data_IF_055525776752
#
_entry.id   IF_055525776752
#
_cell.length_a   1.000
_cell.length_b   1.000
_cell.length_c   1.000
_cell.angle_alpha   90.00
_cell.angle_beta   90.00
_cell.angle_gamma   90.00
#
_symmetry.space_group_name_H-M   'P 1'
#
loop_
_entity.id
_entity.type
_entity.pdbx_description
1 polymer ?
#
# COMPACT_ATOMS: atom_id res chain seq x y z
N UNK A 1 60.45 4.61 46.84
CA UNK A 1 59.56 5.01 48.19
C UNK A 1 58.02 4.19 48.01
N UNK A 2 58.22 2.99 48.97
CA UNK A 2 56.85 2.85 50.00
C UNK A 2 55.46 2.99 49.48
N UNK A 3 54.49 2.27 49.71
CA UNK A 3 54.05 0.92 50.74
C UNK A 3 52.52 0.82 49.89
N UNK A 4 52.25 -0.36 49.55
CA UNK A 4 51.30 -1.48 50.41
C UNK A 4 49.95 -0.88 51.12
N UNK A 5 49.13 -1.29 50.44
CA UNK A 5 48.18 -1.92 51.68
C UNK A 5 47.13 -3.02 51.06
N UNK A 6 47.37 -4.05 51.10
CA UNK A 6 46.19 -4.84 51.24
C UNK A 6 44.98 -4.97 51.87
N UNK A 7 43.33 -4.66 51.36
CA UNK A 7 42.91 -5.55 52.33
C UNK A 7 41.63 -6.63 51.70
N UNK A 8 41.88 -7.50 51.92
CA UNK A 8 40.99 -8.93 51.19
C UNK A 8 39.48 -8.73 52.23
N UNK A 9 38.66 -8.62 51.68
CA UNK A 9 37.24 -9.80 52.76
C UNK A 9 36.69 -10.22 51.46
N UNK A 10 36.52 -11.53 52.42
CA UNK A 10 35.84 -12.77 51.87
C UNK A 10 34.38 -12.60 52.53
N UNK A 11 33.50 -13.32 51.95
CA UNK A 11 32.32 -13.83 52.63
C UNK A 11 31.11 -13.84 51.75
N UNK A 12 31.18 -14.91 51.43
CA UNK A 12 30.22 -16.14 51.89
C UNK A 12 28.79 -16.10 51.58
N UNK A 13 28.20 -17.24 50.27
CA UNK A 13 27.13 -17.88 50.14
C UNK A 13 25.94 -17.40 50.66
N UNK A 14 25.26 -17.26 49.83
CA UNK A 14 23.83 -18.07 50.48
C UNK A 14 22.77 -18.22 48.92
N UNK A 15 22.79 -19.72 48.36
CA UNK A 15 22.13 -20.14 47.64
C UNK A 15 20.85 -20.32 48.27
N UNK A 16 19.75 -19.53 47.15
CA UNK A 16 18.18 -20.07 47.39
C UNK A 16 18.13 -20.66 45.60
N UNK A 17 17.87 -21.55 45.22
CA UNK A 17 17.04 -22.15 43.82
C UNK A 17 15.64 -21.80 44.69
N UNK A 18 14.91 -20.79 43.82
CA UNK A 18 13.58 -20.75 43.87
C UNK A 18 13.55 -20.69 41.94
N UNK A 19 12.96 -22.18 42.04
CA UNK A 19 12.16 -22.40 40.56
C UNK A 19 11.21 -21.59 40.83
N UNK A 20 11.05 -20.84 39.65
CA UNK A 20 9.91 -20.79 39.53
C UNK A 20 8.98 -20.87 37.79
N UNK A 21 8.52 -21.58 37.86
CA UNK A 21 7.83 -21.90 36.20
C UNK A 21 6.90 -20.69 36.48
N UNK A 22 8.01 -20.17 34.57
CA UNK A 22 7.16 -19.10 34.07
C UNK A 22 5.66 -20.07 33.14
N UNK A 23 4.70 -19.19 33.13
CA UNK A 23 3.92 -19.54 32.55
C UNK A 23 3.74 -18.91 30.93
N UNK A 24 4.40 -20.22 30.04
CA UNK A 24 4.62 -19.67 28.48
C UNK A 24 3.39 -18.76 27.95
N UNK A 25 3.00 -17.84 28.06
CA UNK A 25 2.00 -17.21 27.64
C UNK A 25 2.41 -16.74 26.03
N UNK A 26 1.57 -18.28 25.03
CA UNK A 26 1.83 -17.78 23.80
C UNK A 26 0.73 -16.19 24.16
N UNK A 27 1.46 -15.29 22.76
CA UNK A 27 0.63 -14.27 22.82
C UNK A 27 -0.03 -14.12 21.51
N UNK A 28 -1.15 -14.63 21.53
CA UNK A 28 -2.54 -14.47 21.01
C UNK A 28 -2.82 -13.14 20.57
N UNK A 29 -1.99 -13.16 19.15
CA UNK A 29 -2.26 -12.38 18.21
C UNK A 29 -3.91 -11.58 18.29
N UNK A 30 -4.04 -10.65 19.22
CA UNK A 30 -4.98 -9.40 19.33
C UNK A 30 -4.63 -8.61 18.35
N UNK A 31 -4.74 -8.52 17.76
CA UNK A 31 -4.72 -7.12 16.63
C UNK A 31 -5.07 -7.08 15.10
N UNK A 32 -6.73 -6.71 15.50
CA UNK A 32 -7.43 -7.38 13.95
C UNK A 32 -8.77 -6.39 14.14
N UNK A 33 -9.17 -6.00 15.52
CA UNK A 33 -10.78 -5.75 15.21
C UNK A 33 -10.74 -3.59 14.74
N UNK A 34 -9.64 -3.23 16.00
CA UNK A 34 -9.56 -1.91 16.54
C UNK A 34 -8.92 -1.53 14.67
N UNK A 35 -7.91 -2.15 14.01
CA UNK A 35 -7.29 -1.23 12.91
C UNK A 35 -8.78 -1.31 11.73
N UNK A 36 -9.21 -2.29 11.45
CA UNK A 36 -10.49 -2.04 10.66
C UNK A 36 -11.70 -1.20 10.84
N UNK A 37 -12.01 -0.69 12.49
CA UNK A 37 -12.49 0.43 12.59
C UNK A 37 -12.45 2.31 12.45
N UNK A 38 -10.94 2.20 12.64
CA UNK A 38 -10.44 3.20 12.22
C UNK A 38 -10.36 3.48 10.31
N UNK A 39 -9.84 2.08 9.95
CA UNK A 39 -9.86 2.76 8.47
C UNK A 39 -10.75 1.39 7.68
N UNK A 40 -12.22 1.82 7.83
CA UNK A 40 -13.12 1.14 7.34
C UNK A 40 -13.06 0.42 5.61
N UNK A 41 -12.22 1.98 5.27
CA UNK A 41 -12.28 1.76 3.59
C UNK A 41 -10.35 0.97 3.17
N UNK A 42 -9.89 0.71 3.85
CA UNK A 42 -8.88 0.21 3.07
C UNK A 42 -9.00 -1.46 3.77
N UNK A 43 -9.57 -1.74 2.53
CA UNK A 43 -8.96 -3.15 1.80
C UNK A 43 -7.99 -3.64 1.93
N UNK A 44 -7.74 -4.52 2.84
CA UNK A 44 -6.42 -5.62 3.22
C UNK A 44 -6.72 -6.28 2.17
N UNK A 45 -6.53 -6.52 0.52
CA UNK A 45 -6.81 -7.27 -0.35
C UNK A 45 -5.74 -8.52 0.05
N UNK A 46 -6.06 -10.15 0.52
CA UNK A 46 -5.14 -11.01 0.45
C UNK A 46 -4.33 -10.30 -0.86
N UNK A 47 -3.21 -11.16 -0.78
CA UNK A 47 -2.23 -10.77 -2.14
C UNK A 47 -2.53 -11.29 -3.09
N UNK A 48 -3.04 -10.56 -4.07
CA UNK A 48 -3.52 -11.12 -5.40
C UNK A 48 -2.77 -12.18 -5.98
N UNK A 49 -3.80 -13.18 -6.14
CA UNK A 49 -3.42 -14.94 -6.98
C UNK A 49 -3.53 -14.52 -8.16
N UNK A 50 -2.34 -13.82 -9.20
CA UNK A 50 -2.46 -13.58 -10.61
C UNK A 50 -2.06 -15.23 -11.69
N UNK A 51 -2.78 -15.25 -12.09
CA UNK A 51 -3.17 -16.09 -13.13
C UNK A 51 -1.25 -16.14 -14.07
N UNK A 52 -0.99 -14.87 -14.06
CA UNK A 52 0.11 -15.17 -14.87
C UNK A 52 1.49 -14.96 -13.95
N UNK A 53 2.43 -16.32 -13.70
CA UNK A 53 3.43 -16.57 -12.96
C UNK A 53 4.13 -15.17 -12.59
N UNK A 54 4.53 -14.64 -13.80
CA UNK A 54 5.39 -13.57 -13.54
C UNK A 54 4.82 -12.42 -12.77
N UNK A 55 3.30 -12.05 -12.20
CA UNK A 55 3.03 -10.98 -11.30
C UNK A 55 2.62 -11.28 -10.31
N UNK A 56 3.21 -12.69 -9.75
CA UNK A 56 2.75 -13.33 -8.81
C UNK A 56 4.10 -12.31 -7.56
N UNK A 57 3.46 -12.13 -6.70
CA UNK A 57 4.22 -11.08 -5.86
C UNK A 57 4.00 -9.40 -5.97
N UNK A 58 3.87 -9.01 -6.73
CA UNK A 58 3.54 -8.07 -6.88
C UNK A 58 1.84 -7.37 -6.02
N UNK A 59 2.21 -6.34 -5.19
CA UNK A 59 1.01 -5.80 -4.81
C UNK A 59 0.83 -4.68 -5.25
N UNK A 60 -0.27 -4.19 -5.53
CA UNK A 60 -1.26 -2.55 -5.88
C UNK A 60 -1.61 -1.80 -4.31
N UNK A 61 -1.09 -0.43 -4.08
CA UNK A 61 -1.81 0.34 -3.32
C UNK A 61 -2.29 1.61 -3.65
N UNK A 62 -3.29 2.04 -3.71
CA UNK A 62 -4.09 2.98 -4.14
C UNK A 62 -4.50 4.12 -2.90
N UNK A 63 -3.92 4.95 -3.26
CA UNK A 63 -4.43 6.50 -1.75
C UNK A 63 -4.68 7.44 -2.73
N UNK A 64 -6.17 8.00 -2.08
CA UNK A 64 -6.74 9.51 -2.83
C UNK A 64 -6.54 10.46 -1.82
N UNK A 65 -6.21 11.42 -2.32
CA UNK A 65 -6.54 12.60 -0.86
C UNK A 65 -7.06 13.81 -2.21
N UNK A 66 -8.04 14.54 -1.10
CA UNK A 66 -8.07 14.89 -0.04
C UNK A 66 -9.93 13.62 -0.23
N UNK A 67 -9.58 13.27 1.33
CA UNK A 67 -10.54 11.76 1.63
C UNK A 67 -11.08 12.73 2.59
N UNK A 68 -13.08 12.92 2.79
CA UNK A 68 -13.25 12.98 1.54
C UNK A 68 -13.18 14.34 0.59
N UNK A 69 -13.20 14.08 -0.54
CA UNK A 69 -13.29 15.15 -1.94
C UNK A 69 -14.58 15.74 -1.68
N UNK A 70 -13.69 17.33 -1.34
CA UNK A 70 -14.55 18.45 -1.07
C UNK A 70 -14.50 18.99 -2.50
N UNK A 71 -15.90 19.17 -3.66
CA UNK A 71 -15.70 19.49 -4.80
C UNK A 71 -15.65 20.86 -5.30
N UNK A 72 -15.89 21.85 -4.26
CA UNK A 72 -15.80 23.33 -3.94
C UNK A 72 -14.53 23.18 -3.89
N UNK A 73 -13.58 22.51 -3.50
CA UNK A 73 -12.25 22.79 -3.16
C UNK A 73 -11.32 22.02 -4.03
N UNK A 74 -11.50 20.76 -4.50
CA UNK A 74 -10.49 20.28 -4.92
C UNK A 74 -11.14 19.85 -6.87
N UNK A 75 -10.21 20.46 -7.55
CA UNK A 75 -10.60 19.90 -9.10
C UNK A 75 -9.89 19.20 -9.75
N UNK A 76 -9.20 18.78 -8.76
CA UNK A 76 -7.94 17.14 -9.29
C UNK A 76 -8.21 16.61 -7.84
N UNK A 77 -8.66 15.58 -7.83
CA UNK A 77 -8.19 14.57 -6.96
C UNK A 77 -6.93 13.63 -7.02
N UNK A 78 -6.18 14.16 -6.27
CA UNK A 78 -4.41 13.41 -6.37
C UNK A 78 -4.52 12.11 -6.01
N UNK A 79 -3.77 11.06 -6.71
CA UNK A 79 -4.18 9.63 -7.15
C UNK A 79 -2.30 9.21 -6.96
N UNK A 80 -2.29 8.43 -5.79
CA UNK A 80 -0.70 8.08 -5.37
C UNK A 80 -0.80 6.53 -6.02
N UNK A 81 -0.57 5.87 -6.87
CA UNK A 81 -0.65 4.19 -7.14
C UNK A 81 1.05 3.92 -6.41
N UNK A 82 1.06 2.56 -5.51
CA UNK A 82 2.05 2.60 -5.41
C UNK A 82 2.22 1.06 -6.25
N UNK A 83 3.53 0.73 -6.60
CA UNK A 83 3.31 -0.94 -7.06
C UNK A 83 4.52 -1.79 -6.16
N UNK A 84 4.27 -2.80 -5.44
CA UNK A 84 4.86 -3.23 -4.55
C UNK A 84 5.52 -4.71 -4.51
N UNK A 85 6.87 -5.37 -4.74
CA UNK A 85 7.19 -6.43 -5.19
C UNK A 85 7.27 -7.35 -3.44
N UNK A 86 6.43 -7.91 -2.94
CA UNK A 86 6.83 -8.86 -2.03
C UNK A 86 7.17 -9.78 -2.36
N UNK A 87 7.67 -10.36 -3.67
CA UNK A 87 8.53 -11.65 -3.77
C UNK A 87 9.64 -11.67 -3.67
N UNK A 88 10.50 -12.77 -3.40
CA UNK A 88 11.97 -12.61 -3.16
C UNK A 88 12.62 -13.05 -4.37
N UNK A 89 12.09 -12.36 -5.71
CA UNK A 89 12.78 -12.27 -6.82
C UNK A 89 12.05 -10.84 -7.55
N UNK A 90 13.34 -10.68 -8.41
CA UNK A 90 12.98 -9.28 -9.28
C UNK A 90 11.70 -9.56 -10.11
N UNK A 91 10.80 -9.04 -10.60
CA UNK A 91 9.39 -8.52 -11.32
C UNK A 91 10.10 -7.77 -12.58
N UNK A 92 10.41 -8.31 -14.22
CA UNK A 92 9.95 -7.17 -14.99
C UNK A 92 9.20 -6.95 -16.14
N UNK A 93 8.83 -5.91 -16.00
CA UNK A 93 7.34 -5.41 -16.71
C UNK A 93 7.58 -4.90 -18.10
N UNK A 94 7.37 -4.68 -19.67
CA UNK A 94 7.50 -4.53 -20.54
C UNK A 94 6.23 -4.14 -20.75
N UNK A 95 6.65 -2.53 -21.53
CA UNK A 95 5.13 -1.94 -21.94
C UNK A 95 5.47 -1.66 -23.15
N UNK A 96 4.78 -1.14 -23.97
CA UNK A 96 4.71 -0.60 -25.56
C UNK A 96 5.20 0.73 -25.69
N UNK A 97 4.68 1.51 -24.83
CA UNK A 97 4.37 2.52 -24.98
C UNK A 97 5.01 3.28 -23.47
N UNK A 98 5.03 4.47 -23.17
CA UNK A 98 5.04 5.41 -22.10
C UNK A 98 3.54 5.30 -21.23
N UNK A 99 2.90 5.36 -21.55
CA UNK A 99 1.27 5.03 -20.90
C UNK A 99 1.52 3.78 -19.68
N UNK A 100 1.76 3.45 -18.92
CA UNK A 100 1.99 2.49 -17.67
C UNK A 100 0.80 1.68 -17.24
N UNK A 101 0.04 2.99 -16.83
CA UNK A 101 -1.39 2.65 -15.87
C UNK A 101 -2.61 3.13 -16.73
N UNK A 102 -4.20 3.29 -16.41
CA UNK A 102 -4.56 3.65 -16.74
C UNK A 102 -5.81 3.68 -15.39
N UNK A 103 -6.77 4.97 -15.40
CA UNK A 103 -7.70 4.98 -14.18
C UNK A 103 -9.04 5.48 -14.90
N UNK A 104 -9.66 5.02 -14.24
CA UNK A 104 -11.27 5.25 -14.24
C UNK A 104 -12.21 5.92 -13.13
N UNK A 105 -12.83 6.75 -13.18
CA UNK A 105 -13.78 7.19 -11.90
C UNK A 105 -15.07 6.55 -12.87
N UNK A 106 -15.67 5.68 -11.80
CA UNK A 106 -16.91 5.46 -12.22
C UNK A 106 -17.64 5.84 -11.07
N UNK A 107 -19.34 5.70 -11.14
CA UNK A 107 -20.30 6.02 -10.46
C UNK A 107 -20.46 4.52 -9.54
N UNK A 108 -21.60 4.59 -8.94
CA UNK A 108 -21.95 3.24 -7.71
C UNK A 108 -22.72 2.24 -9.15
N UNK A 109 -23.28 3.18 -10.21
CA UNK A 109 -23.69 2.14 -11.21
C UNK A 109 -22.74 1.27 -12.02
N UNK A 110 -21.44 1.44 -11.81
CA UNK A 110 -20.26 0.61 -12.66
C UNK A 110 -20.07 2.07 -13.95
N UNK A 111 -20.36 2.84 -14.11
CA UNK A 111 -20.62 3.65 -15.69
C UNK A 111 -19.27 4.56 -15.35
N UNK A 112 -18.62 4.34 -15.93
CA UNK A 112 -17.40 5.10 -16.38
C UNK A 112 -17.88 7.36 -16.94
N UNK A 113 -17.19 7.55 -15.56
CA UNK A 113 -17.40 9.02 -15.68
C UNK A 113 -16.38 10.31 -16.40
N UNK A 114 -14.92 9.58 -16.07
CA UNK A 114 -13.71 10.13 -16.41
C UNK A 114 -12.73 9.37 -16.77
N UNK A 115 -11.89 9.26 -17.50
CA UNK A 115 -11.12 8.39 -18.45
C UNK A 115 -9.75 9.55 -18.12
N UNK A 116 -8.85 8.39 -17.40
CA UNK A 116 -7.85 9.46 -17.28
C UNK A 116 -6.90 9.86 -18.63
N UNK A 117 -6.55 8.68 -19.35
CA UNK A 117 -5.51 8.92 -20.49
C UNK A 117 -6.54 9.92 -21.87
N UNK A 118 -7.59 10.39 -21.84
CA UNK A 118 -7.84 10.98 -22.37
C UNK A 118 -7.45 12.55 -22.25
N UNK A 119 -6.95 12.99 -21.15
CA UNK A 119 -6.55 14.19 -21.13
C UNK A 119 -4.43 14.08 -20.98
N UNK A 120 -4.25 13.03 -21.21
CA UNK A 120 -2.98 13.15 -21.15
C UNK A 120 -2.43 12.27 -22.85
N UNK A 121 -0.87 12.96 -23.46
CA UNK A 121 -0.25 12.56 -24.42
C UNK A 121 0.94 11.18 -24.32
N UNK A 122 0.70 10.32 -24.64
CA UNK A 122 1.83 8.91 -24.86
C UNK A 122 2.37 8.80 -25.94
N UNK A 123 3.79 8.97 -26.00
CA UNK A 123 4.68 8.66 -27.01
C UNK A 123 4.72 6.83 -27.16
N UNK A 124 4.58 6.10 -28.30
CA UNK A 124 4.82 4.97 -28.40
C UNK A 124 6.26 4.14 -28.46
N UNK A 125 7.06 4.82 -27.36
CA UNK A 125 8.11 4.37 -27.21
C UNK A 125 7.86 3.59 -25.96
N UNK A 126 8.71 2.02 -26.40
CA UNK A 126 8.48 0.93 -25.58
C UNK A 126 9.29 1.72 -23.97
N UNK A 127 9.37 0.56 -23.14
CA UNK A 127 10.10 0.73 -21.65
C UNK A 127 9.88 -0.15 -20.63
N UNK A 128 11.13 -0.50 -20.35
CA UNK A 128 10.87 -1.76 -19.03
C UNK A 128 11.19 -1.04 -17.80
N UNK A 129 10.48 -1.85 -17.28
CA UNK A 129 10.42 -1.55 -15.91
C UNK A 129 10.87 -2.71 -14.48
N UNK A 130 12.07 -2.40 -14.06
CA UNK A 130 12.50 -3.53 -13.18
C UNK A 130 12.21 -3.43 -12.05
N UNK A 131 11.47 -4.41 -11.17
CA UNK A 131 11.22 -4.23 -9.45
C UNK A 131 11.81 -5.37 -9.06
N UNK A 132 12.62 -5.10 -7.77
CA UNK A 132 13.26 -5.88 -7.00
C UNK A 132 12.96 -6.31 -6.10
N UNK A 133 13.26 -7.40 -5.27
CA UNK A 133 12.84 -7.63 -4.07
C UNK A 133 12.79 -7.01 -3.49
N UNK A 134 11.34 -7.00 -2.33
CA UNK A 134 10.86 -5.33 -1.45
C UNK A 134 11.11 -4.15 -1.83
N UNK A 135 11.54 -4.07 -3.10
CA UNK A 135 11.07 -2.66 -4.06
C UNK A 135 9.58 -2.16 -4.32
N UNK A 136 9.38 -0.73 -4.47
CA UNK A 136 8.17 -0.04 -4.86
C UNK A 136 8.40 0.53 -5.33
N UNK A 137 7.78 1.21 -6.65
CA UNK A 137 7.78 2.23 -7.19
C UNK A 137 6.15 2.94 -7.18
N UNK A 138 6.47 4.71 -7.00
CA UNK A 138 5.29 5.25 -7.10
C UNK A 138 4.87 5.75 -8.08
N UNK A 139 3.77 6.00 -8.57
CA UNK A 139 3.09 6.94 -9.50
C UNK A 139 1.94 7.83 -8.90
N UNK A 140 2.92 8.67 -8.47
CA UNK A 140 1.95 10.11 -8.05
C UNK A 140 1.27 10.66 -9.44
N UNK A 141 0.20 11.25 -9.45
CA UNK A 141 -0.64 11.76 -10.39
C UNK A 141 -2.04 12.38 -9.91
N UNK A 142 -3.02 13.13 -11.29
CA UNK A 142 -3.66 13.31 -10.66
C UNK A 142 -4.98 13.35 -11.56
N UNK A 143 -6.39 13.28 -11.15
CA UNK A 143 -7.56 13.18 -12.20
C UNK A 143 -8.87 14.26 -11.98
N UNK A 144 -9.09 14.27 -12.95
CA UNK A 144 -10.38 16.01 -13.03
C UNK A 144 -11.40 15.38 -12.04
N UNK A 145 -12.13 16.30 -11.45
CA UNK A 145 -13.27 16.30 -10.44
C UNK A 145 -15.03 16.16 -11.33
N UNK A 146 -14.58 16.97 -12.20
CA UNK A 146 -15.49 18.05 -12.77
C UNK A 146 -16.78 16.96 -12.93
N UNK A 147 -16.82 15.75 -13.48
CA UNK A 147 -18.05 15.09 -13.97
C UNK A 147 -18.52 13.72 -12.71
N UNK A 148 -18.23 14.60 -11.22
CA UNK A 148 -18.56 14.39 -10.03
C UNK A 148 -19.66 14.88 -9.76
N UNK A 149 -20.61 14.63 -8.98
CA UNK A 149 -21.41 14.91 -8.28
C UNK A 149 -21.26 15.50 -6.37
N UNK A 150 -21.50 15.70 -5.70
CA UNK A 150 -21.40 15.93 -4.70
C UNK A 150 -22.24 15.23 -3.53
N UNK A 151 -22.00 14.67 -2.61
CA UNK A 151 -22.28 13.66 -1.56
C UNK A 151 -23.27 12.26 -2.15
N UNK A 152 -22.25 11.76 -3.09
CA UNK A 152 -22.09 10.67 -3.73
C UNK A 152 -21.05 9.43 -3.22
N UNK A 153 -20.87 8.63 -3.60
CA UNK A 153 -19.92 7.38 -3.23
C UNK A 153 -19.33 6.89 -5.08
N UNK A 154 -17.99 7.19 -5.14
CA UNK A 154 -17.47 6.79 -6.75
C UNK A 154 -16.50 5.76 -6.90
N UNK A 155 -16.15 5.17 -7.57
CA UNK A 155 -14.94 4.33 -7.53
C UNK A 155 -13.50 4.67 -8.42
N UNK A 156 -12.85 4.70 -7.76
CA UNK A 156 -11.28 4.64 -8.34
C UNK A 156 -11.26 3.45 -8.87
N UNK A 157 -10.77 3.71 -9.88
CA UNK A 157 -10.40 2.14 -10.60
C UNK A 157 -9.34 2.41 -11.41
N UNK A 158 -7.86 1.57 -10.98
CA UNK A 158 -6.68 1.47 -11.39
C UNK A 158 -6.20 0.43 -11.73
N UNK A 159 -5.97 0.12 -13.27
CA UNK A 159 -4.97 -1.11 -13.89
C UNK A 159 -4.26 -0.88 -14.73
N UNK A 160 -2.68 -1.94 -14.90
CA UNK A 160 -2.07 -1.38 -16.42
C UNK A 160 -2.81 -2.03 -17.56
N UNK A 161 -3.19 -1.53 -18.63
CA UNK A 161 -3.44 -2.03 -19.80
C UNK A 161 -3.13 -3.31 -20.13
N UNK A 162 -1.56 -2.96 -20.19
CA UNK A 162 -0.74 -4.39 -20.68
C UNK A 162 -0.66 -5.65 -19.47
N UNK A 163 -1.27 -5.57 -18.48
CA UNK A 163 -1.14 -6.33 -17.59
C UNK A 163 -2.44 -6.53 -16.73
N UNK A 164 -3.81 -6.49 -17.71
CA UNK A 164 -5.38 -5.99 -16.95
C UNK A 164 -5.12 -6.95 -15.71
N UNK A 165 -4.73 -7.98 -14.83
CA UNK A 165 -4.44 -9.09 -13.91
C UNK A 165 -3.76 -7.79 -12.20
N UNK A 166 -3.12 -6.55 -12.71
CA UNK A 166 -2.52 -5.54 -12.08
C UNK A 166 -3.80 -4.27 -11.94
N UNK A 167 -4.68 -4.53 -10.79
CA UNK A 167 -5.85 -4.22 -10.83
C UNK A 167 -5.84 -3.37 -9.37
N UNK A 168 -6.36 -2.46 -9.19
CA UNK A 168 -7.14 -2.00 -7.48
C UNK A 168 -8.05 -1.25 -7.75
N UNK A 169 -9.16 -1.24 -7.08
CA UNK A 169 -10.48 -0.52 -6.96
C UNK A 169 -10.23 0.23 -5.51
N UNK A 170 -10.62 1.51 -5.32
CA UNK A 170 -11.01 2.31 -4.20
C UNK A 170 -12.36 3.16 -4.13
N UNK A 171 -13.26 2.69 -3.22
CA UNK A 171 -13.93 3.67 -2.58
C UNK A 171 -14.23 4.82 -2.33
N UNK A 172 -14.33 6.13 -2.95
CA UNK A 172 -14.50 7.36 -2.32
C UNK A 172 -15.50 8.06 -2.32
N UNK A 173 -15.84 9.23 -1.37
CA UNK A 173 -16.91 9.93 -0.63
C UNK A 173 -16.81 11.41 -1.09
N UNK A 174 -17.81 11.87 -2.05
CA UNK A 174 -17.34 13.16 -2.64
C UNK A 174 -18.52 14.65 -1.27
N UNK A 175 -17.99 15.38 -1.38
CA UNK A 175 -18.80 16.75 -0.39
C UNK A 175 -18.65 17.99 -1.11
N UNK A 176 -19.63 18.85 -0.83
CA UNK A 176 -20.15 19.97 -1.27
C UNK A 176 -18.56 20.90 -1.56
#
# INVERSE_FOLDING_TARGET
MSRLLVFALATLALTARLSAEEPTATPEKRGGWFTRMLHPFQSSNPAPNYKDARLRGLVLELKLSPEPVKLSEVRQLQVNLALKNVAKRAVVLDFPSEQRFEIYLRNSSEAILTIWSDNHAFDDKPGTVLINPLEHIDYPTTIATRDLSPNKVFIAELFFPQFPELRVRQKFMTAP
#
